data_IF_280841933989
#
_entry.id   IF_280841933989
#
_cell.length_a   1.000
_cell.length_b   1.000
_cell.length_c   1.000
_cell.angle_alpha   90.00
_cell.angle_beta   90.00
_cell.angle_gamma   90.00
#
_symmetry.space_group_name_H-M   'P 1'
#
loop_
_entity.id
_entity.type
_entity.pdbx_description
1 polymer ?
#
# COMPACT_ATOMS: atom_id res chain seq x y z
N UNK A 1 -11.22 -3.67 3.73
CA UNK A 1 -12.75 -3.67 3.49
C UNK A 1 -12.63 -2.80 2.38
N UNK A 2 -13.88 -3.18 1.57
CA UNK A 2 -14.00 -2.10 0.39
C UNK A 2 -15.61 -1.40 0.51
N UNK A 3 -15.49 -0.32 0.10
CA UNK A 3 -17.14 0.42 0.00
C UNK A 3 -18.07 -0.87 -0.51
N UNK A 4 -18.12 -1.79 -1.24
CA UNK A 4 -18.86 -2.40 -1.51
C UNK A 4 -19.57 -3.44 -0.56
N UNK A 5 -18.55 -3.06 0.76
CA UNK A 5 -19.22 -4.30 1.74
C UNK A 5 -19.98 -3.56 2.62
N UNK A 6 -19.90 -2.69 2.90
CA UNK A 6 -20.69 -1.09 3.63
C UNK A 6 -22.10 -1.49 3.58
N UNK A 7 -23.08 -1.62 2.99
CA UNK A 7 -24.38 -2.08 3.04
C UNK A 7 -25.14 -3.41 3.22
N UNK A 8 -24.06 -4.53 3.41
CA UNK A 8 -24.09 -5.57 4.07
C UNK A 8 -23.55 -5.53 5.33
N UNK A 9 -22.87 -4.89 5.79
CA UNK A 9 -22.26 -5.01 7.13
C UNK A 9 -23.13 -3.52 7.79
N UNK A 10 -23.46 -2.88 7.28
CA UNK A 10 -24.57 -1.86 7.90
C UNK A 10 -25.64 -2.48 9.06
N UNK A 11 -25.67 -1.59 10.23
CA UNK A 11 -26.84 -1.70 11.18
C UNK A 11 -27.37 -0.70 11.35
N UNK A 12 -28.71 -0.99 11.39
CA UNK A 12 -29.68 0.57 11.41
C UNK A 12 -29.91 0.67 13.17
N UNK A 13 -29.41 1.57 13.47
CA UNK A 13 -29.34 1.99 14.63
C UNK A 13 -27.74 2.20 15.53
N UNK A 14 -27.03 1.55 15.25
CA UNK A 14 -25.71 1.33 15.74
C UNK A 14 -24.42 2.87 15.04
N UNK A 15 -24.13 3.70 15.96
CA UNK A 15 -23.05 4.54 15.40
C UNK A 15 -21.87 3.37 14.82
N UNK A 16 -21.53 3.85 13.77
CA UNK A 16 -20.65 2.93 12.85
C UNK A 16 -19.67 4.05 12.29
N UNK A 17 -18.21 3.52 12.28
CA UNK A 17 -17.26 3.59 11.16
C UNK A 17 -16.90 2.95 10.50
N UNK A 18 -16.89 2.96 9.15
CA UNK A 18 -16.28 2.20 8.29
C UNK A 18 -15.05 3.03 7.62
N UNK A 19 -13.74 1.67 7.70
CA UNK A 19 -11.95 2.11 7.49
C UNK A 19 -12.18 1.51 6.01
N UNK A 20 -11.92 2.16 5.08
CA UNK A 20 -11.92 1.68 3.88
C UNK A 20 -10.53 2.19 2.81
N UNK A 21 -9.53 1.38 3.19
CA UNK A 21 -8.52 1.28 2.86
C UNK A 21 -7.53 1.73 1.47
N UNK A 22 -7.12 1.97 0.71
CA UNK A 22 -6.77 1.89 -0.60
C UNK A 22 -7.99 2.24 -1.79
N UNK A 23 -9.16 2.58 -1.61
CA UNK A 23 -10.55 3.06 -2.21
C UNK A 23 -10.05 2.39 -3.45
N UNK A 24 -9.27 2.78 -4.13
CA UNK A 24 -9.66 2.45 -5.70
C UNK A 24 -8.47 1.64 -6.20
N UNK A 25 -7.48 1.45 -5.11
CA UNK A 25 -5.83 0.59 -5.59
C UNK A 25 -6.19 -0.95 -6.07
N UNK A 26 -7.20 -1.36 -5.66
CA UNK A 26 -7.25 -3.43 -6.12
C UNK A 26 -7.85 -2.79 -7.11
N UNK A 27 -8.89 -1.82 -7.49
CA UNK A 27 -9.80 -1.53 -9.13
C UNK A 27 -8.63 -1.29 -10.39
N UNK A 28 -7.69 -0.47 -10.30
CA UNK A 28 -7.44 0.47 -11.17
C UNK A 28 -6.71 -0.61 -12.39
N UNK A 29 -7.03 -2.07 -12.39
CA UNK A 29 -6.56 -2.62 -13.80
C UNK A 29 -8.32 -3.27 -13.97
N UNK A 30 -9.21 -2.61 -13.47
CA UNK A 30 -10.77 -3.25 -13.49
C UNK A 30 -12.15 -2.60 -13.63
N UNK A 31 -12.00 -2.15 -15.01
CA UNK A 31 -13.36 -1.17 -15.31
C UNK A 31 -14.29 -1.40 -15.07
N UNK A 32 -14.91 -2.78 -15.08
CA UNK A 32 -16.05 -3.12 -14.66
C UNK A 32 -16.74 -3.08 -13.29
N UNK A 33 -15.31 -2.87 -12.56
CA UNK A 33 -15.80 -2.78 -11.36
C UNK A 33 -15.88 -1.01 -11.38
N UNK A 34 -15.19 -0.38 -11.51
CA UNK A 34 -15.56 0.93 -11.78
C UNK A 34 -15.88 1.62 -12.48
N UNK A 35 -16.97 1.09 -13.48
CA UNK A 35 -18.09 1.70 -13.63
C UNK A 35 -19.47 1.17 -12.68
N UNK A 36 -19.26 0.17 -12.05
CA UNK A 36 -20.40 -0.36 -10.98
C UNK A 36 -20.39 0.39 -9.91
N UNK A 37 -19.03 1.16 -9.57
CA UNK A 37 -18.80 2.23 -8.33
C UNK A 37 -20.33 2.95 -7.96
N UNK A 38 -20.61 3.57 -9.08
CA UNK A 38 -21.79 4.39 -9.29
C UNK A 38 -23.17 4.44 -8.43
N UNK A 39 -23.41 3.10 -8.83
CA UNK A 39 -24.46 1.93 -7.47
C UNK A 39 -24.00 2.44 -6.44
N UNK A 40 -22.97 1.37 -6.37
CA UNK A 40 -22.11 1.65 -4.85
C UNK A 40 -21.88 3.00 -3.81
N UNK A 41 -21.73 3.82 -4.80
CA UNK A 41 -21.94 5.27 -3.91
C UNK A 41 -23.23 5.50 -3.75
N UNK A 42 -24.25 5.93 -4.47
CA UNK A 42 -25.41 6.04 -4.32
C UNK A 42 -26.18 4.93 -2.97
N UNK A 43 -26.18 3.80 -2.93
CA UNK A 43 -26.37 2.68 -1.63
C UNK A 43 -25.56 3.46 -0.42
N UNK A 44 -23.84 3.74 -0.85
CA UNK A 44 -23.69 4.19 0.71
C UNK A 44 -23.78 5.65 0.94
N UNK A 45 -24.43 6.72 -0.02
CA UNK A 45 -24.74 8.07 0.22
C UNK A 45 -25.80 7.43 1.01
N UNK A 46 -27.43 6.77 0.61
CA UNK A 46 -27.93 6.38 1.39
C UNK A 46 -27.80 5.94 3.15
N UNK A 47 -26.99 5.62 3.55
CA UNK A 47 -26.33 4.84 4.49
C UNK A 47 -26.15 6.39 5.11
N UNK A 48 -24.72 6.81 4.67
CA UNK A 48 -24.28 8.14 5.49
C UNK A 48 -25.24 9.40 5.60
N UNK A 49 -26.29 9.21 5.01
CA UNK A 49 -27.67 10.62 5.28
C UNK A 49 -28.26 10.05 6.40
N UNK A 50 -28.44 9.38 7.17
CA UNK A 50 -28.91 8.57 8.08
C UNK A 50 -28.14 9.13 9.78
N UNK A 51 -26.83 9.95 8.94
CA UNK A 51 -26.56 10.96 9.94
C UNK A 51 -25.47 9.69 11.12
N UNK A 52 -25.84 8.58 11.26
CA UNK A 52 -25.31 7.57 12.15
C UNK A 52 -23.91 7.04 11.83
N UNK A 53 -23.54 7.25 10.58
CA UNK A 53 -22.84 6.45 10.42
C UNK A 53 -21.72 7.48 9.76
N UNK A 54 -20.16 7.11 10.10
CA UNK A 54 -19.03 8.04 9.02
C UNK A 54 -18.01 6.68 8.02
N UNK A 55 -17.59 6.98 7.33
CA UNK A 55 -16.71 6.84 6.18
C UNK A 55 -15.39 7.51 6.64
N UNK A 56 -14.09 7.01 6.85
CA UNK A 56 -12.79 7.25 6.58
C UNK A 56 -12.34 6.28 5.64
N UNK A 57 -11.91 6.60 4.57
CA UNK A 57 -10.94 6.35 3.06
C UNK A 57 -10.04 6.47 2.98
N UNK A 58 -8.93 6.19 2.78
CA UNK A 58 -7.35 6.36 2.11
C UNK A 58 -7.52 6.24 0.38
N UNK A 59 -6.91 6.76 -0.05
CA UNK A 59 -5.96 6.39 -1.33
C UNK A 59 -4.88 7.65 -1.81
N UNK A 60 -4.44 7.26 -3.07
CA UNK A 60 -3.00 8.02 -3.55
C UNK A 60 -3.56 9.03 -4.16
N UNK A 61 -3.06 9.84 -3.81
CA UNK A 61 -3.13 11.38 -4.31
C UNK A 61 -3.31 11.33 -5.94
N UNK A 62 -2.43 10.60 -6.76
CA UNK A 62 -2.87 10.29 -8.21
C UNK A 62 -3.63 9.75 -8.53
N UNK A 63 -4.43 8.37 -8.23
CA UNK A 63 -5.15 8.01 -8.26
C UNK A 63 -7.10 9.04 -7.88
N UNK A 64 -6.70 10.13 -6.77
CA UNK A 64 -7.66 10.54 -7.04
C UNK A 64 -7.89 11.59 -8.18
N UNK A 65 -6.41 11.89 -8.58
CA UNK A 65 -6.80 13.20 -9.11
C UNK A 65 -7.06 12.88 -11.00
N UNK A 66 -7.06 11.01 -10.83
CA UNK A 66 -7.57 10.49 -12.30
C UNK A 66 -9.21 10.14 -12.47
N UNK A 67 -9.23 11.19 -13.64
CA UNK A 67 -10.94 11.37 -14.22
C UNK A 67 -11.58 9.89 -13.61
N UNK A 68 -10.85 9.02 -14.24
CA UNK A 68 -11.95 7.13 -14.36
C UNK A 68 -12.50 7.12 -12.85
N UNK A 69 -11.83 7.72 -12.29
CA UNK A 69 -12.39 7.34 -10.26
C UNK A 69 -12.53 8.53 -9.83
N UNK A 70 -13.39 9.46 -10.50
CA UNK A 70 -14.02 10.86 -9.84
C UNK A 70 -15.42 10.75 -9.37
N UNK A 71 -16.11 9.70 -9.44
CA UNK A 71 -17.71 9.19 -9.18
C UNK A 71 -17.28 8.66 -7.75
N UNK A 72 -16.09 8.05 -7.71
CA UNK A 72 -15.53 7.05 -6.35
C UNK A 72 -15.36 8.39 -5.24
N UNK A 73 -15.12 9.41 -5.78
CA UNK A 73 -14.50 10.64 -4.50
C UNK A 73 -15.85 12.01 -4.65
N UNK A 74 -17.18 11.03 -5.45
CA UNK A 74 -18.23 12.48 -5.16
C UNK A 74 -18.66 12.15 -3.23
N UNK A 75 -18.54 11.11 -2.96
CA UNK A 75 -19.18 10.89 -1.49
C UNK A 75 -17.49 11.88 -0.55
N UNK A 76 -16.61 11.97 -0.82
CA UNK A 76 -15.61 12.51 -0.41
C UNK A 76 -15.44 14.03 -0.36
N UNK A 77 -15.64 14.67 -1.78
CA UNK A 77 -15.09 15.70 -1.95
C UNK A 77 -15.00 16.55 -1.29
N UNK A 78 -16.13 17.24 -0.37
CA UNK A 78 -15.96 18.39 0.43
C UNK A 78 -15.24 18.36 1.91
N UNK A 79 -14.67 17.06 2.14
CA UNK A 79 -14.11 16.44 3.27
C UNK A 79 -12.54 15.88 3.14
N UNK A 80 -12.30 15.87 1.62
CA UNK A 80 -10.79 15.10 1.13
C UNK A 80 -9.64 16.16 1.60
N UNK A 81 -8.86 15.45 2.60
CA UNK A 81 -7.51 15.91 2.96
C UNK A 81 -6.43 15.16 2.51
N UNK A 82 -5.24 16.33 1.82
CA UNK A 82 -4.25 15.71 1.38
C UNK A 82 -3.12 15.71 2.53
N UNK A 83 -3.38 14.34 2.62
CA UNK A 83 -1.74 13.91 3.78
C UNK A 83 -0.78 14.55 2.88
N UNK A 84 -0.05 15.42 2.63
CA UNK A 84 0.98 15.96 2.17
C UNK A 84 2.09 15.41 2.64
N UNK A 85 3.21 14.93 1.96
CA UNK A 85 4.66 14.64 2.47
C UNK A 85 5.32 15.62 2.73
N UNK A 86 4.55 16.69 2.97
CA UNK A 86 5.63 18.13 2.83
C UNK A 86 5.32 18.44 5.00
N UNK A 87 6.25 17.32 5.33
CA UNK A 87 6.69 17.33 6.71
C UNK A 87 7.82 18.66 7.00
N UNK A 88 7.28 19.17 7.80
CA UNK A 88 8.31 20.08 8.57
C UNK A 88 9.73 19.68 9.08
N UNK A 89 10.43 20.14 9.23
CA UNK A 89 12.11 19.76 9.71
C UNK A 89 11.65 19.50 11.22
N UNK A 90 11.06 19.69 12.06
CA UNK A 90 10.80 18.95 13.21
C UNK A 90 9.77 18.01 13.35
N UNK A 91 8.76 17.59 12.08
CA UNK A 91 8.52 16.52 12.22
C UNK A 91 9.22 15.53 11.47
N UNK A 92 9.40 15.56 11.10
CA UNK A 92 10.93 14.81 10.35
C UNK A 92 12.08 14.32 11.09
N UNK A 93 12.28 15.54 12.07
CA UNK A 93 13.45 15.57 13.11
C UNK A 93 12.39 13.72 13.96
N UNK A 94 11.01 14.27 14.58
CA UNK A 94 10.38 12.97 15.47
C UNK A 94 9.92 11.51 14.81
N UNK A 95 9.96 11.79 13.13
CA UNK A 95 10.26 10.48 12.71
C UNK A 95 11.24 9.97 12.67
N UNK A 96 12.24 10.42 11.99
CA UNK A 96 13.62 10.08 12.22
C UNK A 96 13.90 9.43 13.19
N UNK A 97 14.35 10.18 14.17
CA UNK A 97 14.07 9.49 15.71
C UNK A 97 13.32 8.12 16.20
N UNK A 98 11.76 7.82 16.16
CA UNK A 98 11.06 7.40 16.14
C UNK A 98 11.29 5.74 15.25
N UNK A 99 11.81 5.97 14.08
CA UNK A 99 12.22 5.05 13.52
C UNK A 99 13.51 4.53 13.50
N UNK A 100 14.60 5.42 13.67
CA UNK A 100 16.19 5.03 13.20
C UNK A 100 16.42 5.24 14.21
N UNK A 101 16.40 5.41 15.81
CA UNK A 101 17.22 5.45 17.26
C UNK A 101 17.83 4.24 17.70
N UNK A 102 16.80 2.70 16.88
CA UNK A 102 17.54 1.76 17.28
C UNK A 102 18.68 1.34 16.41
N UNK A 103 18.71 1.98 15.65
CA UNK A 103 20.60 2.14 14.90
C UNK A 103 21.63 2.75 15.36
N UNK A 104 22.58 2.07 16.55
CA UNK A 104 23.53 2.92 16.99
C UNK A 104 24.54 3.55 16.19
N UNK A 105 24.38 3.82 15.11
CA UNK A 105 24.90 5.05 14.07
C UNK A 105 23.93 5.82 13.71
N UNK A 106 23.58 6.55 14.69
CA UNK A 106 22.56 7.90 15.01
C UNK A 106 24.18 9.05 14.38
N UNK A 107 23.74 9.23 13.10
CA UNK A 107 25.02 10.17 12.59
C UNK A 107 24.86 11.48 12.84
N UNK A 108 26.00 12.43 12.88
CA UNK A 108 25.58 13.99 12.97
C UNK A 108 25.10 14.43 11.44
N UNK A 109 24.85 13.93 10.37
CA UNK A 109 24.47 14.46 9.09
C UNK A 109 22.83 14.28 9.26
N UNK A 110 22.52 13.80 9.65
CA UNK A 110 21.28 13.26 9.78
C UNK A 110 19.96 14.50 9.31
N UNK A 111 20.80 15.37 9.52
CA UNK A 111 20.15 16.97 9.01
C UNK A 111 19.95 17.14 7.77
N UNK A 112 21.08 17.03 7.04
CA UNK A 112 20.98 16.57 5.70
C UNK A 112 20.28 16.24 4.72
N UNK A 113 20.39 14.71 5.42
CA UNK A 113 19.27 13.58 5.51
C UNK A 113 17.92 13.44 5.41
N UNK A 114 17.48 14.38 5.62
CA UNK A 114 15.63 14.45 6.35
C UNK A 114 15.59 15.67 5.10
N UNK A 115 16.29 16.35 5.00
CA UNK A 115 16.12 17.88 4.51
C UNK A 115 15.94 17.50 2.76
N UNK A 116 16.28 16.15 2.52
CA UNK A 116 15.97 15.57 0.89
C UNK A 116 14.33 15.71 1.03
N UNK A 117 13.53 15.85 -0.88
CA UNK A 117 12.51 15.54 -0.72
C UNK A 117 12.23 14.24 -0.63
N UNK A 118 13.22 13.05 -1.17
CA UNK A 118 13.41 12.05 -1.31
C UNK A 118 12.99 10.93 0.96
N UNK A 119 12.91 12.18 1.60
CA UNK A 119 12.46 11.65 2.62
C UNK A 119 10.86 11.32 3.56
N UNK A 120 10.85 10.04 3.74
CA UNK A 120 9.42 9.80 4.33
C UNK A 120 9.47 9.15 5.25
N UNK A 121 8.33 9.23 6.00
CA UNK A 121 8.07 8.20 7.31
C UNK A 121 8.16 6.45 6.31
N UNK A 122 7.73 6.14 5.54
CA UNK A 122 8.09 4.82 5.07
C UNK A 122 9.33 4.19 4.80
N UNK A 123 10.43 5.52 4.22
CA UNK A 123 11.86 5.25 3.43
C UNK A 123 12.11 4.58 5.39
N UNK A 124 11.74 5.23 6.27
CA UNK A 124 12.66 5.42 7.60
C UNK A 124 12.50 3.91 8.13
N UNK A 125 11.21 3.60 7.75
CA UNK A 125 10.87 2.36 8.55
C UNK A 125 11.02 1.35 7.52
N UNK A 126 11.35 1.11 6.33
CA UNK A 126 12.00 0.15 5.50
C UNK A 126 13.40 0.45 5.81
N UNK A 127 14.26 1.08 6.19
CA UNK A 127 15.51 1.50 6.22
C UNK A 127 15.86 0.62 8.24
N UNK A 128 14.90 0.87 9.03
CA UNK A 128 14.93 0.44 9.92
C UNK A 128 14.97 -1.36 10.49
N UNK A 129 13.88 -1.86 10.01
CA UNK A 129 13.80 -2.97 9.08
C UNK A 129 14.76 -3.87 8.69
N UNK A 130 15.72 -3.73 8.03
CA UNK A 130 16.71 -3.83 7.20
C UNK A 130 18.02 -3.97 7.72
N UNK A 131 18.58 -4.66 8.14
CA UNK A 131 19.68 -4.83 8.81
C UNK A 131 21.11 -4.89 8.21
N UNK A 132 20.81 -4.82 6.92
CA UNK A 132 21.84 -4.95 6.09
C UNK A 132 22.05 -3.49 5.38
N UNK A 133 20.53 -2.16 5.52
CA UNK A 133 20.76 -0.90 5.06
C UNK A 133 21.63 0.10 5.80
N UNK A 134 22.77 0.11 4.92
CA UNK A 134 23.35 1.74 5.44
C UNK A 134 22.66 2.76 5.34
N UNK A 135 22.07 3.17 6.44
CA UNK A 135 21.13 4.41 6.63
C UNK A 135 21.62 5.61 5.85
N UNK A 136 22.64 5.80 5.53
CA UNK A 136 23.09 7.20 5.12
C UNK A 136 23.43 6.82 3.20
N UNK A 137 23.36 5.58 2.74
CA UNK A 137 23.05 4.84 1.49
C UNK A 137 22.04 4.91 1.07
N UNK A 138 21.26 4.13 1.60
CA UNK A 138 19.79 4.31 1.48
C UNK A 138 18.91 5.35 1.45
N UNK A 139 18.86 6.43 2.59
CA UNK A 139 18.23 8.03 2.62
C UNK A 139 18.68 8.83 2.10
N UNK A 140 19.94 8.55 1.04
CA UNK A 140 20.50 9.34 -0.07
C UNK A 140 20.23 8.92 -1.89
N UNK A 141 19.92 7.80 -1.67
CA UNK A 141 19.64 7.35 -2.96
C UNK A 141 18.97 5.98 -2.61
N UNK A 142 17.32 6.09 -2.43
CA UNK A 142 16.81 4.78 -2.03
C UNK A 142 16.53 3.80 -3.41
N UNK A 143 16.26 4.71 -4.63
CA UNK A 143 16.10 3.85 -5.68
C UNK A 143 17.12 3.21 -6.13
N UNK A 144 18.52 3.47 -6.17
CA UNK A 144 19.74 2.55 -6.54
C UNK A 144 19.93 1.86 -5.31
N UNK A 145 19.40 1.69 -4.39
CA UNK A 145 20.07 0.56 -3.07
C UNK A 145 18.46 -0.35 -3.74
N UNK A 146 17.64 -0.24 -3.69
CA UNK A 146 16.97 -1.21 -4.46
C UNK A 146 17.03 -1.86 -5.77
N UNK A 147 17.46 -0.76 -6.92
CA UNK A 147 17.81 -1.42 -8.24
C UNK A 147 18.98 -2.47 -8.24
N UNK A 148 19.70 -2.27 -6.99
CA UNK A 148 21.27 -3.05 -6.62
C UNK A 148 20.47 -4.22 -5.98
N UNK A 149 19.42 -3.94 -4.98
CA UNK A 149 19.28 -5.49 -4.60
C UNK A 149 18.43 -6.37 -4.94
N UNK A 150 17.57 -5.96 -6.59
CA UNK A 150 17.13 -6.50 -7.09
C UNK A 150 17.87 -6.78 -8.34
N UNK A 151 19.04 -6.48 -9.11
CA UNK A 151 19.96 -7.12 -9.33
C UNK A 151 21.19 -8.56 -8.63
N UNK A 152 21.00 -8.13 -7.34
CA UNK A 152 21.87 -8.80 -6.26
C UNK A 152 20.58 -9.99 -6.05
N UNK A 153 19.15 -9.71 -6.03
CA UNK A 153 18.60 -11.29 -6.43
C UNK A 153 18.45 -11.98 -7.28
N UNK A 154 18.51 -11.19 -8.70
CA UNK A 154 18.08 -11.69 -9.58
C UNK A 154 19.63 -12.38 -10.64
N UNK A 155 20.92 -12.16 -9.62
CA UNK A 155 22.19 -12.87 -9.87
C UNK A 155 22.52 -13.86 -9.28
N UNK A 156 22.04 -13.59 -7.62
CA UNK A 156 22.58 -14.48 -6.66
C UNK A 156 21.49 -15.24 -6.08
N UNK A 157 20.29 -14.85 -5.90
CA UNK A 157 19.24 -15.74 -5.27
C UNK A 157 17.83 -15.63 -6.40
N UNK A 158 17.75 -16.00 -7.45
CA UNK A 158 17.31 -16.50 -8.76
C UNK A 158 15.80 -16.90 -8.04
N UNK A 159 15.77 -18.13 -7.33
CA UNK A 159 14.16 -18.61 -6.59
C UNK A 159 13.96 -17.49 -5.82
N UNK A 160 14.54 -16.78 -5.00
CA UNK A 160 13.62 -15.09 -4.24
C UNK A 160 13.21 -14.14 -5.65
N UNK A 161 14.19 -14.10 -6.45
CA UNK A 161 13.80 -13.43 -7.89
C UNK A 161 12.57 -14.07 -8.53
N UNK A 162 12.28 -15.28 -8.97
CA UNK A 162 11.38 -15.83 -9.43
C UNK A 162 10.03 -15.67 -8.69
N UNK A 163 9.97 -15.72 -7.47
CA UNK A 163 8.68 -16.20 -6.89
C UNK A 163 8.47 -14.18 -6.52
N UNK A 164 9.34 -13.32 -6.23
CA UNK A 164 8.73 -12.02 -6.34
C UNK A 164 7.75 -11.77 -7.58
N UNK A 165 9.09 -12.14 -8.94
CA UNK A 165 8.21 -11.76 -10.35
C UNK A 165 6.54 -12.48 -10.20
N UNK A 166 6.53 -13.85 -9.85
CA UNK A 166 5.42 -14.01 -10.23
C UNK A 166 4.32 -13.65 -8.99
N UNK A 167 4.81 -13.07 -7.67
CA UNK A 167 3.36 -12.37 -7.29
C UNK A 167 3.20 -11.01 -7.56
N UNK A 168 4.09 -10.30 -8.24
CA UNK A 168 3.75 -9.06 -9.20
C UNK A 168 3.00 -9.66 -10.11
N UNK A 169 3.38 -10.24 -10.90
CA UNK A 169 2.43 -10.35 -12.44
C UNK A 169 0.85 -11.14 -11.78
N UNK A 170 1.24 -12.27 -10.72
CA UNK A 170 -0.29 -12.74 -10.19
C UNK A 170 -0.83 -11.68 -9.32
N UNK A 171 -0.33 -10.48 -8.82
CA UNK A 171 -1.10 -9.32 -7.98
C UNK A 171 -0.99 -10.10 -6.60
N UNK A 172 -0.20 -10.78 -6.17
CA UNK A 172 -0.28 -11.69 -4.44
C UNK A 172 -1.53 -12.51 -4.59
N UNK A 173 -1.87 -12.76 -5.52
CA UNK A 173 -3.54 -14.54 -5.70
C UNK A 173 -2.48 -15.21 -5.74
N UNK A 174 -1.02 -15.22 -5.80
CA UNK A 174 -0.67 -17.22 -5.46
C UNK A 174 -0.71 -17.31 -3.79
N UNK A 175 -1.49 -18.81 -3.86
CA UNK A 175 -1.09 -19.75 -2.72
C UNK A 175 -0.46 -20.47 -2.34
N UNK A 176 -0.51 -20.98 -1.60
CA UNK A 176 0.34 -22.21 -1.20
C UNK A 176 0.31 -23.31 -2.36
N UNK A 177 -1.10 -23.61 -3.07
CA UNK A 177 -1.30 -24.34 -3.73
C UNK A 177 -0.83 -24.56 -5.26
N UNK A 178 -0.54 -23.36 -5.63
CA UNK A 178 0.28 -22.94 -6.67
C UNK A 178 2.30 -23.41 -6.72
N UNK A 179 2.21 -23.76 -5.67
CA UNK A 179 3.67 -24.27 -5.11
C UNK A 179 3.83 -25.61 -5.03
N UNK A 180 2.70 -26.48 -4.75
CA UNK A 180 2.54 -27.58 -4.49
C UNK A 180 2.33 -28.65 -5.79
N UNK A 181 3.46 -28.44 -6.32
CA UNK A 181 3.62 -28.98 -7.25
C UNK A 181 3.72 -30.97 -7.66
N UNK A 182 4.12 -31.09 -6.37
CA UNK A 182 4.46 -32.46 -6.42
C UNK A 182 3.45 -33.37 -6.08
N UNK A 183 2.13 -33.19 -5.84
CA UNK A 183 0.98 -34.20 -5.98
C UNK A 183 0.10 -34.67 -7.20
N UNK A 184 1.02 -33.58 -8.56
CA UNK A 184 -0.10 -34.14 -10.14
C UNK A 184 1.21 -34.92 -11.16
N UNK A 185 2.52 -34.91 -10.44
CA UNK A 185 3.55 -35.84 -11.26
C UNK A 185 3.24 -37.68 -10.77
N UNK A 186 2.69 -37.52 -9.02
CA UNK A 186 2.67 -39.02 -9.18
C UNK A 186 1.65 -39.48 -9.79
N UNK A 187 0.17 -38.55 -10.26
CA UNK A 187 -0.61 -39.39 -10.55
C UNK A 187 -0.41 -40.07 -11.90
N UNK A 188 0.34 -39.36 -12.57
CA UNK A 188 0.69 -39.65 -14.33
C UNK A 188 1.63 -40.95 -14.46
N UNK A 189 2.59 -41.24 -13.45
CA UNK A 189 3.36 -42.80 -13.29
C UNK A 189 2.39 -43.52 -12.60
N UNK A 190 1.33 -43.37 -12.42
CA UNK A 190 1.01 -44.68 -11.68
C UNK A 190 -0.58 -45.13 -13.02
N UNK A 191 -0.20 -44.01 -13.99
CA UNK A 191 -0.94 -44.78 -15.31
C UNK A 191 -0.61 -45.38 -16.73
N UNK A 192 0.40 -45.68 -15.94
CA UNK A 192 1.69 -46.15 -17.36
C UNK A 192 2.00 -47.60 -16.54
#
# INVERSE_FOLDING_TARGET
MSLQDIPTRYKEHVCQVFVVDDICGKYTANINIIENWRNITNRVKSILDKGITKILATCRTEVFKENIFQHAFDLFHKNAYNLSDNYSLKDKLVIASKHLEHNDKMLPDITNIINKKTFSPLMCFLCSRHKNFDINVFLNSPFDTFCKEWDDLKSFDKEKFCVLLLCVIYNGTINDSFFDISNDLEKDEKRN
#
